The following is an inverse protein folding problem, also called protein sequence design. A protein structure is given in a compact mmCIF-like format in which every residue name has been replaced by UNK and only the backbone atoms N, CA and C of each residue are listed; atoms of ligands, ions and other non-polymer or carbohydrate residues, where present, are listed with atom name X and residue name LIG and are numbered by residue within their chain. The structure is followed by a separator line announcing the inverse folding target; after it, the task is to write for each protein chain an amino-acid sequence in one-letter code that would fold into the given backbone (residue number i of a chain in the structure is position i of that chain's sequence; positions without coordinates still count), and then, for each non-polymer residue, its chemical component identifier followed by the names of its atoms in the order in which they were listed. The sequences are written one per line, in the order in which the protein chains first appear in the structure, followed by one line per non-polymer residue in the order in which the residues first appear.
data_IF_143631173181
#
_entry.id   IF_143631173181
#
_cell.length_a   1.000
_cell.length_b   1.000
_cell.length_c   1.000
_cell.angle_alpha   90.00
_cell.angle_beta   90.00
_cell.angle_gamma   90.00
#
_symmetry.space_group_name_H-M   'P 1'
#
loop_
_entity.id
_entity.type
_entity.pdbx_description
1 polymer ?
#
# COMPACT_ATOMS: atom_id res chain seq x y z
N UNK A 1 -13.34 -2.45 13.20
CA UNK A 1 -14.22 -3.30 13.16
C UNK A 1 -15.52 -2.69 13.34
N UNK A 2 -15.68 -1.05 13.25
CA UNK A 2 -17.11 -0.15 13.08
C UNK A 2 -17.24 -0.06 11.42
N UNK A 3 -16.11 -0.26 10.69
CA UNK A 3 -16.41 0.18 9.40
C UNK A 3 -16.63 -1.02 8.62
N UNK A 4 -16.53 -2.52 9.23
CA UNK A 4 -17.25 -3.65 8.81
C UNK A 4 -18.75 -3.48 9.15
N UNK A 5 -19.12 -3.14 10.34
CA UNK A 5 -20.69 -2.77 10.61
C UNK A 5 -21.50 -1.69 9.61
N UNK A 6 -20.70 -1.21 8.84
CA UNK A 6 -21.27 0.16 8.18
C UNK A 6 -21.46 -0.51 7.12
N UNK A 7 -20.31 -1.16 6.30
CA UNK A 7 -20.41 -1.97 5.57
C UNK A 7 -21.18 -3.10 5.06
N UNK A 8 -21.87 -3.83 6.24
CA UNK A 8 -23.13 -4.93 5.93
C UNK A 8 -24.26 -4.09 6.29
N UNK A 9 -24.98 -2.91 7.20
CA UNK A 9 -25.96 -2.46 6.63
C UNK A 9 -26.07 -1.57 5.70
N UNK A 10 -24.77 -1.03 4.77
CA UNK A 10 -25.44 -0.20 3.23
C UNK A 10 -25.12 -1.74 2.63
N UNK A 11 -24.74 -2.57 2.75
CA UNK A 11 -24.89 -4.23 1.77
C UNK A 11 -26.65 -4.53 2.10
N UNK A 12 -27.15 -4.42 3.19
CA UNK A 12 -28.81 -5.07 3.51
C UNK A 12 -29.40 -3.80 2.71
N UNK A 13 -29.03 -2.36 3.14
CA UNK A 13 -30.20 -1.44 2.19
C UNK A 13 -30.14 -1.67 0.96
N UNK A 14 -28.92 -2.00 0.17
CA UNK A 14 -28.29 -2.10 -1.51
C UNK A 14 -29.61 -3.66 -1.83
N UNK A 15 -29.56 -4.61 -0.96
CA UNK A 15 -30.35 -5.45 -0.79
C UNK A 15 -31.89 -5.40 -1.00
N UNK A 16 -32.24 -4.67 0.17
CA UNK A 16 -33.86 -4.29 -0.07
C UNK A 16 -34.37 -3.16 -0.91
N UNK A 17 -33.32 -2.45 -1.75
CA UNK A 17 -33.83 -1.17 -2.91
C UNK A 17 -33.66 -2.10 -4.07
N UNK A 18 -32.28 -2.90 -4.42
CA UNK A 18 -33.03 -4.05 -5.64
C UNK A 18 -33.95 -4.78 -5.79
N UNK A 19 -34.06 -5.52 -4.35
CA UNK A 19 -35.44 -6.12 -4.41
C UNK A 19 -36.71 -5.81 -4.79
N UNK A 20 -37.07 -4.04 -4.35
CA UNK A 20 -38.17 -3.43 -4.38
C UNK A 20 -37.56 -2.76 -5.86
N UNK A 21 -36.96 -2.60 -6.41
CA UNK A 21 -36.98 -2.19 -7.44
C UNK A 21 -37.06 -2.97 -8.94
N UNK A 22 -36.41 -4.56 -8.68
CA UNK A 22 -37.18 -5.07 -9.48
C UNK A 22 -38.42 -6.03 -9.35
N UNK A 23 -39.51 -5.73 -8.63
CA UNK A 23 -40.80 -6.13 -8.49
C UNK A 23 -41.69 -5.23 -9.31
N UNK A 24 -41.14 -4.51 -10.22
CA UNK A 24 -42.10 -3.77 -11.83
C UNK A 24 -41.24 -4.17 -12.79
N UNK A 25 -43.04 -4.46 -13.93
CA UNK A 25 -42.96 -4.89 -15.37
C UNK A 25 -41.65 -5.03 -16.14
N UNK A 26 -41.30 -3.54 -15.81
CA UNK A 26 -39.61 -3.38 -16.75
C UNK A 26 -38.23 -3.60 -16.02
N UNK A 27 -38.11 -4.98 -15.35
CA UNK A 27 -37.33 -5.39 -14.72
C UNK A 27 -35.58 -5.68 -15.85
N UNK A 28 -35.91 -5.44 -17.06
CA UNK A 28 -34.72 -5.62 -18.33
C UNK A 28 -33.90 -4.24 -17.81
N UNK A 29 -34.34 -2.89 -17.99
CA UNK A 29 -33.69 -1.96 -17.35
C UNK A 29 -33.37 -1.72 -16.31
N UNK A 30 -34.42 -1.92 -15.57
CA UNK A 30 -33.71 -2.08 -13.78
C UNK A 30 -32.34 -2.91 -13.26
N UNK A 31 -32.09 -3.79 -13.95
CA UNK A 31 -31.13 -4.50 -13.60
C UNK A 31 -30.00 -3.87 -14.38
N UNK A 32 -29.93 -3.49 -15.04
CA UNK A 32 -28.79 -3.11 -16.20
C UNK A 32 -28.46 -1.83 -15.18
N UNK A 33 -29.23 -0.69 -14.71
CA UNK A 33 -29.16 0.03 -13.56
C UNK A 33 -28.31 -0.50 -12.24
N UNK A 34 -28.99 -1.31 -12.09
CA UNK A 34 -28.15 -2.35 -10.95
C UNK A 34 -26.93 -2.62 -11.30
N UNK A 35 -26.65 -3.29 -12.28
CA UNK A 35 -25.47 -4.01 -12.38
C UNK A 35 -24.26 -2.54 -12.79
N UNK A 36 -24.99 -1.97 -13.27
CA UNK A 36 -24.01 -0.48 -14.03
C UNK A 36 -23.37 0.13 -11.98
N UNK A 37 -24.44 0.25 -11.11
CA UNK A 37 -24.14 0.81 -10.05
C UNK A 37 -23.50 0.16 -9.36
N UNK A 38 -23.41 -1.36 -9.30
CA UNK A 38 -22.54 -2.18 -8.57
C UNK A 38 -20.98 -1.95 -9.22
N UNK A 39 -20.80 -2.05 -10.29
CA UNK A 39 -19.44 -1.57 -11.02
C UNK A 39 -18.94 -0.60 -10.51
N UNK A 40 -19.84 0.61 -10.47
CA UNK A 40 -18.96 2.14 -10.65
C UNK A 40 -18.73 2.30 -8.62
N UNK A 41 -19.63 1.26 -8.07
CA UNK A 41 -19.31 0.98 -6.30
C UNK A 41 -17.88 0.39 -6.30
N UNK A 42 -17.51 -0.74 -6.98
CA UNK A 42 -16.32 -1.67 -6.98
C UNK A 42 -15.15 -0.66 -7.53
N UNK A 43 -15.44 0.04 -8.22
CA UNK A 43 -14.22 0.93 -8.99
C UNK A 43 -13.95 2.28 -7.75
N UNK A 44 -15.25 2.13 -7.50
CA UNK A 44 -14.67 3.16 -6.01
C UNK A 44 -14.32 2.63 -5.21
N UNK A 45 -14.60 1.32 -4.24
CA UNK A 45 -14.25 0.87 -3.48
C UNK A 45 -12.44 0.85 -3.78
N UNK A 46 -11.66 0.19 -5.03
CA UNK A 46 -10.34 -0.21 -5.41
C UNK A 46 -9.93 1.44 -5.35
N UNK A 47 -10.37 2.19 -6.10
CA UNK A 47 -9.96 3.28 -5.91
C UNK A 47 -9.58 4.13 -4.57
N UNK A 48 -10.71 3.88 -3.63
CA UNK A 48 -10.75 4.61 -2.33
C UNK A 48 -9.47 3.81 -1.09
N UNK A 49 -9.33 2.20 -1.60
CA UNK A 49 -8.42 1.18 -1.07
C UNK A 49 -7.22 1.54 -1.69
N UNK A 50 -6.48 2.10 -2.86
CA UNK A 50 -5.41 2.75 -3.36
C UNK A 50 -5.08 4.07 -2.53
N UNK A 51 -5.54 5.13 -2.55
CA UNK A 51 -5.82 5.95 -1.73
C UNK A 51 -5.54 6.43 -0.56
N UNK A 52 -5.94 5.29 0.26
CA UNK A 52 -6.23 4.95 1.74
C UNK A 52 -4.99 4.36 2.58
N UNK A 53 -3.78 4.71 1.60
CA UNK A 53 -2.91 3.76 2.18
C UNK A 53 -2.11 2.70 3.12
N UNK A 54 -3.28 1.73 2.14
CA UNK A 54 -3.02 0.20 2.90
C UNK A 54 -2.07 0.02 2.64
N UNK A 55 -1.30 -1.00 4.12
CA UNK A 55 -0.25 -1.45 3.84
C UNK A 55 0.08 -2.63 2.53
N UNK A 56 0.49 -2.45 1.35
CA UNK A 56 1.26 -3.38 0.45
C UNK A 56 1.73 -4.78 1.05
N UNK A 57 1.34 -5.91 0.74
CA UNK A 57 2.19 -6.94 0.70
C UNK A 57 2.86 -7.37 -0.60
N UNK A 58 2.85 -6.57 -1.91
CA UNK A 58 3.76 -6.99 -3.08
C UNK A 58 5.14 -6.58 -2.91
N UNK A 59 5.97 -6.77 -4.03
CA UNK A 59 7.16 -6.90 -3.62
C UNK A 59 7.93 -5.58 -3.79
N UNK A 60 8.84 -5.20 -3.10
CA UNK A 60 9.34 -3.84 -3.03
C UNK A 60 10.05 -3.43 -4.12
N UNK A 61 10.16 -2.27 -4.59
CA UNK A 61 10.44 -1.63 -5.84
C UNK A 61 12.21 -1.63 -6.07
N UNK A 62 12.67 -1.96 -7.11
CA UNK A 62 13.87 -1.78 -7.22
C UNK A 62 14.79 -0.66 -6.34
N UNK A 63 14.42 0.37 -6.26
CA UNK A 63 15.19 1.56 -5.41
C UNK A 63 13.75 2.46 -5.04
N UNK A 64 14.60 2.92 -3.63
CA UNK A 64 13.42 3.58 -3.25
C UNK A 64 14.17 4.10 -1.86
N UNK A 65 13.27 5.11 -0.88
CA UNK A 65 13.63 5.82 0.06
C UNK A 65 12.83 5.24 1.21
N UNK A 66 13.43 4.91 2.55
CA UNK A 66 12.59 4.40 3.73
C UNK A 66 12.39 5.76 4.47
N UNK A 67 11.10 6.49 4.58
CA UNK A 67 10.92 7.74 5.08
C UNK A 67 10.76 7.18 6.85
N UNK A 68 9.77 5.74 6.81
CA UNK A 68 9.77 5.81 7.92
C UNK A 68 9.62 3.84 8.29
N UNK A 69 9.79 3.51 9.49
CA UNK A 69 9.84 2.21 9.95
C UNK A 69 9.18 1.75 11.05
N UNK A 70 8.03 1.04 11.51
CA UNK A 70 6.81 0.65 12.48
C UNK A 70 7.18 -0.55 12.26
N UNK A 71 7.28 -0.92 14.08
CA UNK A 71 7.46 -2.71 14.50
C UNK A 71 5.64 -2.82 14.78
N UNK A 72 4.93 -3.88 14.19
CA UNK A 72 3.64 -4.01 14.55
C UNK A 72 3.26 -5.55 14.82
N UNK A 73 3.82 -5.76 15.95
CA UNK A 73 3.62 -7.85 16.26
C UNK A 73 4.39 -8.69 15.36
N UNK A 74 4.25 -9.04 14.87
CA UNK A 74 5.35 -10.01 13.90
C UNK A 74 5.34 -9.24 12.91
N UNK A 75 5.18 -8.12 12.33
CA UNK A 75 4.99 -7.62 10.89
C UNK A 75 5.99 -6.07 11.61
N UNK A 76 6.95 -5.81 9.96
CA UNK A 76 7.19 -4.21 9.91
C UNK A 76 6.29 -3.59 9.05
N UNK A 77 6.01 -2.58 9.01
CA UNK A 77 5.74 -1.27 8.44
C UNK A 77 6.33 -0.38 8.25
N UNK A 78 6.70 -0.34 6.62
CA UNK A 78 7.92 0.42 6.50
C UNK A 78 7.16 1.07 5.62
N UNK A 79 7.38 2.82 5.58
CA UNK A 79 6.91 3.32 4.78
C UNK A 79 7.87 3.89 3.84
N UNK A 80 7.42 4.16 2.37
CA UNK A 80 8.67 4.42 1.03
C UNK A 80 8.09 4.97 0.10
N UNK A 81 8.91 5.52 -0.07
CA UNK A 81 8.78 6.72 -1.62
C UNK A 81 9.72 6.21 -2.89
N UNK A 82 8.99 5.77 -3.69
CA UNK A 82 9.69 5.93 -4.80
C UNK A 82 10.19 6.63 -5.43
N UNK A 83 11.47 7.28 -6.45
CA UNK A 83 11.92 8.90 -6.84
C UNK A 83 10.41 9.74 -7.02
N UNK A 84 9.33 9.61 -7.96
CA UNK A 84 8.93 10.48 -8.11
C UNK A 84 7.16 10.00 -7.68
N UNK A 85 7.03 9.09 -6.63
CA UNK A 85 5.76 8.29 -7.03
C UNK A 85 5.07 9.00 -5.63
N UNK A 86 4.16 8.91 -4.83
CA UNK A 86 3.68 9.34 -3.51
C UNK A 86 3.73 7.84 -2.53
N UNK A 87 4.74 8.14 -1.30
CA UNK A 87 4.50 6.99 -0.13
C UNK A 87 3.96 5.80 -0.48
N UNK A 88 4.67 5.20 -0.66
CA UNK A 88 3.10 3.70 0.08
C UNK A 88 3.91 3.09 1.21
N UNK A 89 2.88 2.78 2.16
CA UNK A 89 3.08 1.72 3.21
C UNK A 89 3.33 0.26 2.75
N UNK A 90 4.06 -0.34 3.30
CA UNK A 90 4.68 -1.68 2.76
C UNK A 90 4.42 -2.91 4.29
N UNK A 91 4.04 -3.49 4.58
CA UNK A 91 3.95 -4.59 5.42
C UNK A 91 4.96 -5.88 5.02
N UNK A 92 6.01 -5.96 5.86
CA UNK A 92 7.08 -6.48 5.68
C UNK A 92 7.04 -7.76 7.02
N UNK A 93 7.31 -9.34 7.12
CA UNK A 93 7.74 -9.99 8.00
C UNK A 93 8.75 -9.64 8.67
N UNK A 94 8.47 -9.55 9.89
CA UNK A 94 9.89 -9.03 10.86
C UNK A 94 11.08 -10.44 11.28
N UNK A 95 12.25 -10.09 10.41
CA UNK A 95 13.44 -10.55 10.48
C UNK A 95 13.83 -9.87 11.17
N UNK A 96 15.36 -10.93 11.84
CA UNK A 96 16.40 -10.38 12.68
C UNK A 96 17.13 -9.52 11.76
N UNK A 97 17.22 -9.71 10.46
CA UNK A 97 18.50 -9.35 8.96
C UNK A 97 17.42 -7.98 8.95
N UNK A 98 15.89 -7.33 8.73
CA UNK A 98 15.67 -6.40 8.26
C UNK A 98 15.78 -5.70 9.42
N UNK A 99 15.86 -5.89 10.82
CA UNK A 99 15.90 -4.94 12.02
C UNK A 99 16.93 -4.69 12.07
N UNK A 100 18.14 -5.51 11.87
CA UNK A 100 19.71 -4.81 11.73
C UNK A 100 19.75 -3.94 10.07
N UNK A 101 19.35 -3.92 9.27
CA UNK A 101 19.53 -3.06 8.35
C UNK A 101 18.45 -1.94 8.25
N UNK A 102 17.20 -1.91 8.68
CA UNK A 102 16.50 -0.25 9.33
C UNK A 102 17.20 0.15 10.63
N UNK A 103 17.80 -0.34 11.35
CA UNK A 103 18.28 0.49 12.30
C UNK A 103 19.80 0.98 11.98
N UNK A 104 20.58 0.27 10.85
CA UNK A 104 22.08 0.63 10.15
C UNK A 104 21.15 1.99 9.19
N UNK A 105 20.44 1.56 8.12
CA UNK A 105 19.61 2.73 7.63
C UNK A 105 19.27 3.88 8.26
N UNK A 106 18.86 3.78 9.78
CA UNK A 106 18.28 5.05 10.37
C UNK A 106 19.74 5.88 10.88
N UNK A 107 20.31 4.87 11.10
CA UNK A 107 21.95 5.67 11.84
C UNK A 107 22.41 6.13 10.77
N UNK A 108 23.02 5.80 9.58
CA UNK A 108 23.07 7.05 8.15
C UNK A 108 22.69 7.95 8.23
N UNK A 109 21.05 8.09 8.00
CA UNK A 109 19.98 8.86 7.65
C UNK A 109 20.21 9.93 9.04
N UNK A 110 19.78 9.37 10.29
CA UNK A 110 20.61 10.50 11.55
C UNK A 110 22.02 11.26 11.06
N UNK A 111 22.57 10.52 10.50
CA UNK A 111 24.19 11.65 10.47
C UNK A 111 24.30 12.41 9.28
N UNK A 112 22.89 12.77 8.76
CA UNK A 112 22.65 13.80 7.88
C UNK A 112 22.91 13.28 6.20
N UNK A 113 23.38 11.91 6.41
CA UNK A 113 23.28 11.06 4.54
C UNK A 113 22.33 11.04 4.39
N UNK A 114 22.45 11.27 2.69
CA UNK A 114 21.26 11.01 1.55
C UNK A 114 21.15 9.45 1.75
N UNK A 115 20.68 8.96 2.22
CA UNK A 115 20.68 7.14 1.41
C UNK A 115 19.61 6.54 0.76
N UNK A 116 19.89 6.09 -0.33
CA UNK A 116 19.02 5.19 -0.96
C UNK A 116 18.76 3.78 -0.88
N UNK A 117 17.81 2.94 -1.06
CA UNK A 117 17.71 1.68 -0.71
C UNK A 117 17.39 0.93 -2.33
N UNK A 118 18.39 -0.29 -2.76
CA UNK A 118 18.32 -0.95 -3.81
C UNK A 118 18.24 -2.19 -3.61
N UNK A 119 17.24 -2.71 -4.41
CA UNK A 119 16.95 -4.37 -4.34
C UNK A 119 18.28 -4.77 -5.45
N UNK A 120 18.47 -5.89 -5.21
CA UNK A 120 19.80 -6.63 -6.18
C UNK A 120 18.82 -8.32 -6.13
N UNK A 121 18.25 -8.12 -7.65
CA UNK A 121 17.70 -9.83 -7.78
C UNK A 121 18.32 -10.90 -8.22
N UNK A 122 19.89 -10.47 -7.76
CA UNK A 122 20.80 -11.89 -7.93
C UNK A 122 20.11 -12.44 -6.56
N UNK A 123 20.13 -14.04 -7.01
CA UNK A 123 19.79 -14.90 -6.22
C UNK A 123 20.92 -15.29 -5.25
N UNK A 124 21.37 -14.41 -3.76
CA UNK A 124 21.92 -14.36 -3.46
C UNK A 124 21.20 -14.96 -1.98
N UNK A 125 21.55 -16.07 -1.78
CA UNK A 125 20.19 -17.15 -0.47
C UNK A 125 20.49 -16.37 0.82
N UNK A 126 21.04 -15.04 0.86
CA UNK A 126 21.64 -14.63 2.06
C UNK A 126 20.91 -12.59 1.60
N UNK A 127 19.63 -12.84 2.60
CA UNK A 127 18.50 -11.91 2.69
C UNK A 127 17.82 -11.29 1.72
N UNK A 128 16.89 -10.40 2.09
CA UNK A 128 16.63 -9.43 1.75
C UNK A 128 16.20 -8.84 0.20
N UNK A 129 17.79 -9.23 -0.27
CA UNK A 129 18.24 -8.59 -1.86
C UNK A 129 18.58 -7.02 -1.46
N UNK A 130 18.35 -6.41 -0.10
CA UNK A 130 18.69 -5.07 -0.18
C UNK A 130 20.01 -4.49 0.32
N UNK A 131 20.33 -3.62 -0.49
CA UNK A 131 21.73 -2.65 -0.23
C UNK A 131 20.93 -1.10 0.37
N UNK A 132 22.22 -0.76 0.82
CA UNK A 132 22.19 0.68 1.11
C UNK A 132 23.29 1.41 0.31
N UNK A 133 22.54 2.30 -0.31
CA UNK A 133 23.54 3.60 -1.37
C UNK A 133 23.34 4.57 -0.87
N UNK A 134 24.79 5.53 -0.82
CA UNK A 134 24.90 6.66 -0.47
C UNK A 134 24.74 7.67 -1.36
N UNK A 135 23.39 8.51 -1.87
CA UNK A 135 23.34 9.40 -3.02
C UNK A 135 24.19 10.52 -2.57
N UNK A 136 25.37 10.95 -3.28
CA UNK A 136 25.95 12.38 -3.36
C UNK A 136 25.17 13.41 -3.71
N UNK A 137 24.81 14.16 -2.89
CA UNK A 137 23.81 15.42 -2.89
C UNK A 137 25.11 16.62 -4.01
N UNK A 138 24.69 16.29 -5.00
CA UNK A 138 25.34 17.44 -6.13
C UNK A 138 25.13 18.98 -5.61
N UNK A 139 25.85 19.07 -4.83
CA UNK A 139 25.96 20.53 -4.50
C UNK A 139 25.66 21.29 -5.87
N UNK A 140 25.06 22.69 -5.61
CA UNK A 140 24.60 23.70 -6.48
C UNK A 140 26.26 24.29 -6.89
N UNK A 141 26.32 24.24 -7.83
CA UNK A 141 27.68 25.19 -8.14
C UNK A 141 27.50 26.44 -8.02
N UNK A 142 28.40 27.17 -7.38
CA UNK A 142 27.99 28.51 -6.85
C UNK A 142 28.73 29.48 -8.39
#
# INVERSE_FOLDING_TARGET
MILYLYLIVLLIIYIILISHFIKGKKYKHKILIVLSISILFSFFYESIRENEGYAVTENLPKSFYVLNSYVYGDNILILIKENNNRPRLYKLKKTLKLNKFLKKYKGLKNNGQDVMVKKNNSKSEDSLGMYIESVQKKLPLK
#
